data_IF_792157764882
#
_entry.id   IF_792157764882
#
_cell.length_a   1.000
_cell.length_b   1.000
_cell.length_c   1.000
_cell.angle_alpha   90.00
_cell.angle_beta   90.00
_cell.angle_gamma   90.00
#
_symmetry.space_group_name_H-M   'P 1'
#
loop_
_entity.id
_entity.type
_entity.pdbx_description
1 polymer ?
#
# COMPACT_ATOMS: atom_id res chain seq x y z
N UNK A 1 42.83 23.96 -15.73
CA UNK A 1 41.36 24.26 -15.60
C UNK A 1 41.06 23.81 -14.43
N UNK A 2 40.20 24.78 -13.87
CA UNK A 2 39.67 25.12 -12.65
C UNK A 2 38.24 24.01 -12.72
N UNK A 3 38.06 22.58 -12.44
CA UNK A 3 37.08 22.27 -11.84
C UNK A 3 36.42 23.04 -10.94
N UNK A 4 35.10 23.61 -11.82
CA UNK A 4 34.20 24.46 -10.79
C UNK A 4 33.13 23.67 -10.27
N UNK A 5 33.65 22.66 -8.96
CA UNK A 5 32.83 21.53 -8.15
C UNK A 5 32.58 22.19 -6.92
N UNK A 6 31.36 21.72 -6.51
CA UNK A 6 30.70 22.70 -5.08
C UNK A 6 30.32 21.30 -4.71
N UNK A 7 31.21 21.02 -3.26
CA UNK A 7 30.61 20.44 -2.46
C UNK A 7 29.75 21.10 -1.33
N UNK A 8 28.67 20.41 -1.02
CA UNK A 8 27.75 20.20 -0.12
C UNK A 8 26.87 19.41 0.95
N UNK A 9 26.94 19.53 2.08
CA UNK A 9 26.62 19.11 3.28
C UNK A 9 24.53 19.12 2.69
N UNK A 10 24.02 18.57 2.87
CA UNK A 10 22.70 18.32 2.86
C UNK A 10 22.16 17.70 3.63
N UNK A 11 21.07 18.05 5.01
CA UNK A 11 20.68 17.32 5.75
C UNK A 11 19.36 17.01 5.31
N UNK A 12 18.87 15.86 5.47
CA UNK A 12 18.03 15.27 4.97
C UNK A 12 17.04 14.22 6.16
N UNK A 13 15.90 14.71 6.78
CA UNK A 13 15.51 14.33 8.01
C UNK A 13 16.71 14.07 8.79
N UNK A 14 17.33 12.48 9.70
CA UNK A 14 18.29 12.43 10.90
C UNK A 14 19.55 12.23 10.22
N UNK A 15 19.63 12.20 8.36
CA UNK A 15 20.79 11.65 7.78
C UNK A 15 21.69 13.20 7.17
N UNK A 16 22.71 12.96 7.10
CA UNK A 16 23.67 14.21 6.30
C UNK A 16 24.30 13.85 5.03
N UNK A 17 23.84 13.90 3.82
CA UNK A 17 24.61 13.58 3.04
C UNK A 17 25.52 14.50 2.43
N UNK A 18 26.75 14.06 2.20
CA UNK A 18 28.05 15.17 1.14
C UNK A 18 27.29 14.33 -0.43
N UNK A 19 27.14 15.76 -1.00
CA UNK A 19 27.22 15.69 -2.31
C UNK A 19 27.90 16.74 -2.50
N UNK A 20 28.31 16.09 -4.03
CA UNK A 20 29.70 16.92 -4.68
C UNK A 20 28.63 17.05 -6.16
N UNK A 21 28.67 18.49 -6.46
CA UNK A 21 28.03 18.98 -7.89
C UNK A 21 29.55 19.58 -8.74
N UNK A 22 29.23 19.13 -10.09
CA UNK A 22 29.92 19.87 -11.16
C UNK A 22 29.36 20.51 -11.83
N UNK A 23 29.76 21.68 -12.24
CA UNK A 23 29.27 22.56 -13.34
C UNK A 23 29.23 22.17 -14.94
N UNK A 24 28.05 21.88 -15.60
CA UNK A 24 28.54 21.39 -16.85
C UNK A 24 29.67 22.50 -17.40
N UNK A 25 30.31 22.15 -18.61
CA UNK A 25 31.50 23.05 -19.39
C UNK A 25 32.24 23.85 -18.94
N UNK A 26 32.45 23.20 -17.45
CA UNK A 26 33.84 24.62 -17.04
C UNK A 26 32.47 25.86 -16.43
N UNK A 27 31.32 25.63 -16.25
CA UNK A 27 30.33 26.83 -15.83
C UNK A 27 30.29 26.69 -14.28
N UNK A 28 29.24 27.74 -13.47
CA UNK A 28 28.59 27.37 -12.24
C UNK A 28 27.45 26.30 -12.20
N UNK A 29 28.11 25.12 -10.89
CA UNK A 29 26.94 24.61 -10.81
C UNK A 29 25.57 25.61 -10.26
N UNK A 30 24.36 24.75 -10.60
CA UNK A 30 23.23 25.18 -10.46
C UNK A 30 22.28 24.36 -9.75
N UNK A 31 21.47 25.06 -8.86
CA UNK A 31 20.12 24.74 -8.37
C UNK A 31 19.53 23.28 -8.92
N UNK A 32 19.71 22.90 -9.96
CA UNK A 32 19.06 21.92 -11.01
C UNK A 32 19.80 20.77 -10.65
N UNK A 33 21.48 20.93 -11.13
CA UNK A 33 22.82 20.15 -10.57
C UNK A 33 22.30 19.77 -9.25
N UNK A 34 21.96 20.80 -8.51
CA UNK A 34 22.29 19.57 -7.07
C UNK A 34 21.39 19.01 -6.73
N UNK A 35 20.07 18.98 -7.18
CA UNK A 35 18.44 18.58 -6.82
C UNK A 35 18.70 16.98 -7.79
N UNK A 36 19.32 17.23 -8.91
CA UNK A 36 19.48 16.15 -9.52
C UNK A 36 20.51 15.06 -8.73
N UNK A 37 21.66 15.47 -8.57
CA UNK A 37 22.68 14.49 -7.33
C UNK A 37 21.91 14.31 -6.45
N UNK A 38 21.07 15.29 -5.73
CA UNK A 38 20.16 14.66 -4.68
C UNK A 38 19.26 13.81 -5.03
N UNK A 39 18.61 13.67 -5.85
CA UNK A 39 17.63 12.35 -6.55
C UNK A 39 18.45 11.27 -6.39
N UNK A 40 19.96 11.15 -6.91
CA UNK A 40 20.31 9.63 -6.83
C UNK A 40 20.29 8.94 -5.41
N UNK A 41 21.09 10.22 -4.90
CA UNK A 41 21.70 9.86 -3.43
C UNK A 41 20.31 9.59 -2.19
N UNK A 42 19.00 10.75 -2.63
CA UNK A 42 18.04 10.57 -1.70
C UNK A 42 16.86 9.54 -2.04
N UNK A 43 16.77 9.52 -3.26
CA UNK A 43 15.88 9.06 -4.18
C UNK A 43 14.11 9.71 -3.50
N UNK A 44 14.65 11.56 -3.77
CA UNK A 44 13.58 12.22 -3.45
C UNK A 44 13.59 12.55 -4.93
N UNK A 45 12.37 13.10 -6.18
CA UNK A 45 12.32 13.47 -6.83
C UNK A 45 12.12 14.81 -6.99
N UNK A 46 13.06 15.36 -7.55
CA UNK A 46 12.79 17.11 -7.86
C UNK A 46 12.05 18.07 -7.24
N UNK A 47 10.73 17.70 -7.51
CA UNK A 47 9.54 18.14 -7.67
C UNK A 47 9.05 18.22 -6.42
N UNK A 48 9.67 17.02 -5.59
CA UNK A 48 9.00 16.65 -4.16
C UNK A 48 10.36 17.38 -3.56
N UNK A 49 11.45 17.64 -3.44
CA UNK A 49 12.71 18.69 -3.28
C UNK A 49 12.48 19.40 -2.79
N UNK A 50 11.78 19.85 -1.59
CA UNK A 50 12.22 21.74 -0.74
C UNK A 50 13.95 21.66 -0.11
N UNK A 51 14.84 22.68 -0.79
CA UNK A 51 16.02 22.72 -0.33
C UNK A 51 15.69 24.34 0.05
N UNK A 52 16.38 24.14 1.93
CA UNK A 52 16.25 25.17 2.75
C UNK A 52 18.07 25.63 2.94
N UNK A 53 17.99 26.82 2.52
CA UNK A 53 19.78 27.25 2.89
C UNK A 53 19.19 29.01 3.58
N UNK A 54 19.84 28.96 5.09
CA UNK A 54 19.82 30.01 5.45
C UNK A 54 18.73 30.71 6.08
N UNK A 55 17.74 29.68 6.12
CA UNK A 55 16.06 30.01 6.13
C UNK A 55 15.08 30.30 4.67
N UNK A 56 15.79 29.78 4.07
CA UNK A 56 15.13 31.03 2.69
C UNK A 56 14.92 29.33 2.20
N UNK A 57 14.04 29.44 1.39
CA UNK A 57 13.77 28.23 0.46
C UNK A 57 14.16 28.14 -0.81
N UNK A 58 14.89 27.51 -1.47
CA UNK A 58 15.28 27.39 -3.06
C UNK A 58 14.35 27.38 -4.03
N UNK A 59 13.97 27.90 -4.82
CA UNK A 59 12.82 27.46 -5.76
C UNK A 59 13.27 27.61 -7.46
N UNK A 60 14.09 28.65 -7.62
CA UNK A 60 14.46 28.97 -8.96
C UNK A 60 15.90 27.46 -9.22
N UNK A 61 15.31 27.01 -10.27
CA UNK A 61 16.48 25.31 -10.86
C UNK A 61 17.36 25.96 -11.43
N UNK A 62 17.12 26.97 -12.29
CA UNK A 62 18.55 27.63 -13.48
C UNK A 62 18.98 28.71 -12.26
N UNK A 63 18.88 29.00 -11.16
CA UNK A 63 19.86 29.74 -10.64
C UNK A 63 20.97 29.09 -10.12
N UNK A 64 22.57 30.26 -10.29
CA UNK A 64 23.63 29.68 -9.85
C UNK A 64 23.52 29.24 -7.79
N UNK A 65 24.41 28.35 -7.61
CA UNK A 65 24.60 27.95 -6.57
C UNK A 65 25.08 29.20 -5.79
N UNK A 66 26.10 29.73 -6.44
CA UNK A 66 26.71 30.72 -5.79
C UNK A 66 25.37 32.10 -5.66
N UNK A 67 24.47 32.11 -6.49
CA UNK A 67 23.76 33.33 -6.14
C UNK A 67 23.31 33.08 -5.17
N UNK A 68 22.52 32.54 -4.21
CA UNK A 68 22.17 31.66 -3.29
C UNK A 68 23.07 31.91 -1.85
N UNK A 69 24.08 31.91 -2.31
CA UNK A 69 25.24 31.62 -1.31
C UNK A 69 25.89 30.58 -0.93
N UNK A 70 25.75 29.62 -1.98
CA UNK A 70 26.07 28.38 -1.63
C UNK A 70 27.22 27.96 -1.92
N UNK A 71 28.56 27.64 -1.17
CA UNK A 71 29.99 27.40 -1.45
C UNK A 71 30.30 26.23 -1.03
N UNK A 72 31.41 25.81 -1.53
CA UNK A 72 31.96 24.96 -0.69
C UNK A 72 32.01 24.55 0.83
N UNK A 73 31.38 23.42 1.19
CA UNK A 73 31.21 23.24 2.52
C UNK A 73 30.16 23.54 3.30
N UNK A 74 29.40 24.18 2.65
CA UNK A 74 28.03 25.11 3.28
C UNK A 74 26.82 23.58 3.63
N UNK A 75 26.48 24.15 4.31
CA UNK A 75 25.04 23.08 4.99
C UNK A 75 23.97 23.58 4.39
N UNK A 76 22.76 22.40 3.93
CA UNK A 76 21.46 23.03 3.47
C UNK A 76 20.71 22.09 4.10
N UNK A 77 19.38 22.26 4.72
CA UNK A 77 18.41 21.15 4.50
C UNK A 77 17.88 21.35 3.56
N UNK A 78 17.20 20.17 2.80
CA UNK A 78 16.44 19.11 2.45
C UNK A 78 14.97 18.99 2.86
N UNK A 79 14.08 18.88 2.67
CA UNK A 79 12.47 18.61 3.44
C UNK A 79 12.09 17.90 1.76
N UNK A 80 11.55 16.71 1.83
CA UNK A 80 10.81 15.92 0.62
C UNK A 80 10.53 15.04 0.68
N UNK A 81 9.75 13.83 0.42
CA UNK A 81 8.78 13.10 0.17
C UNK A 81 9.99 12.06 -0.81
N UNK A 82 10.33 11.03 -0.76
CA UNK A 82 10.34 9.92 -1.78
C UNK A 82 9.60 9.47 -2.96
N UNK A 83 8.37 9.94 -2.38
CA UNK A 83 6.77 9.58 -3.25
C UNK A 83 6.16 10.62 -4.06
N UNK A 84 6.38 10.57 -4.93
CA UNK A 84 5.69 11.37 -6.47
C UNK A 84 4.16 12.28 -5.88
N UNK A 85 3.80 12.87 -6.02
CA UNK A 85 1.78 13.54 -5.66
C UNK A 85 1.51 12.13 -6.54
N UNK A 86 1.84 11.95 -7.81
CA UNK A 86 0.95 10.57 -8.21
C UNK A 86 1.20 9.37 -7.53
N UNK A 87 2.24 9.31 -6.85
CA UNK A 87 2.57 8.09 -6.21
C UNK A 87 1.60 7.87 -4.50
N UNK A 88 1.60 9.47 -4.30
CA UNK A 88 1.54 9.71 -2.56
C UNK A 88 -0.65 9.15 -3.38
N UNK A 89 -0.88 9.56 -4.23
CA UNK A 89 -2.52 9.63 -4.73
C UNK A 89 -3.39 7.69 -4.83
N UNK A 90 -1.88 6.97 -5.31
CA UNK A 90 -2.07 5.57 -5.93
C UNK A 90 -2.19 4.98 -4.23
N UNK A 91 -1.10 5.65 -3.21
CA UNK A 91 -0.97 4.98 -2.16
C UNK A 91 -2.17 4.98 -1.01
N UNK A 92 -2.82 6.36 -1.46
CA UNK A 92 -3.54 6.42 -0.87
C UNK A 92 -5.51 5.41 -1.34
N UNK A 93 -5.23 5.48 -2.71
CA UNK A 93 -6.15 4.48 -2.69
C UNK A 93 -5.60 3.18 -2.59
N UNK A 94 -5.11 2.50 -2.41
CA UNK A 94 -4.67 1.36 -2.12
C UNK A 94 -4.41 1.47 -0.68
N UNK A 95 -4.78 2.36 0.46
CA UNK A 95 -4.91 2.46 1.86
C UNK A 95 -6.49 2.43 1.74
N UNK A 96 -6.96 2.73 1.20
CA UNK A 96 -8.50 2.95 1.07
C UNK A 96 -8.82 1.68 0.67
N UNK A 97 -8.32 0.82 -0.21
CA UNK A 97 -8.94 -0.76 -0.52
C UNK A 97 -8.68 -1.33 0.36
N UNK A 98 -7.04 -1.62 1.23
CA UNK A 98 -6.87 -2.19 2.66
C UNK A 98 -7.79 -1.82 3.64
N UNK A 99 -8.73 -1.05 3.71
CA UNK A 99 -9.90 -0.58 5.07
C UNK A 99 -11.00 -1.63 4.33
N UNK A 100 -11.14 -1.69 3.04
CA UNK A 100 -12.05 -2.14 2.59
C UNK A 100 -12.27 -3.68 3.07
N UNK A 101 -11.27 -4.31 2.58
CA UNK A 101 -10.24 -5.43 3.07
C UNK A 101 -10.71 -5.74 4.51
N UNK A 102 -10.13 -5.15 5.16
CA UNK A 102 -10.37 -5.72 6.53
C UNK A 102 -11.63 -5.20 7.16
N UNK A 103 -12.54 -4.37 6.09
CA UNK A 103 -14.22 -4.45 7.19
C UNK A 103 -14.95 -5.92 5.99
N UNK A 104 -14.53 -6.55 4.69
CA UNK A 104 -14.72 -7.53 4.90
C UNK A 104 -14.50 -8.89 5.53
N UNK A 105 -13.20 -8.96 5.75
CA UNK A 105 -12.54 -9.66 6.43
C UNK A 105 -13.12 -10.26 7.71
N UNK A 106 -13.60 -8.74 8.63
CA UNK A 106 -14.41 -8.38 9.96
C UNK A 106 -15.79 -9.05 9.47
N UNK A 107 -16.85 -9.03 8.89
CA UNK A 107 -17.88 -10.04 8.06
C UNK A 107 -17.69 -11.27 8.12
N UNK A 108 -16.31 -11.68 7.46
CA UNK A 108 -16.09 -13.05 7.43
C UNK A 108 -15.73 -13.88 8.94
N UNK A 109 -15.04 -13.04 9.57
CA UNK A 109 -14.78 -14.01 10.79
C UNK A 109 -16.18 -13.79 11.69
N UNK A 110 -16.83 -13.19 11.66
CA UNK A 110 -18.31 -12.98 12.10
C UNK A 110 -18.90 -14.56 11.72
N UNK A 111 -18.94 -14.57 10.30
CA UNK A 111 -19.71 -15.61 10.02
C UNK A 111 -18.62 -17.01 9.95
N UNK A 112 -17.93 -17.48 10.30
CA UNK A 112 -16.74 -18.34 10.78
C UNK A 112 -17.11 -18.31 12.14
N UNK A 113 -17.31 -17.75 13.30
CA UNK A 113 -17.45 -17.72 14.43
C UNK A 113 -19.12 -18.30 14.85
N UNK A 114 -20.01 -17.51 13.88
CA UNK A 114 -21.43 -18.23 13.75
C UNK A 114 -21.47 -19.76 13.22
N UNK A 115 -20.91 -20.37 12.41
CA UNK A 115 -20.65 -21.63 11.64
C UNK A 115 -20.12 -22.57 13.11
N UNK A 116 -19.20 -22.13 13.72
CA UNK A 116 -18.68 -22.98 14.59
C UNK A 116 -19.12 -23.02 15.66
N UNK A 117 -20.18 -21.75 16.44
CA UNK A 117 -21.09 -21.74 17.23
C UNK A 117 -22.56 -22.92 17.21
N UNK A 118 -22.80 -22.89 15.91
CA UNK A 118 -23.84 -23.51 15.08
C UNK A 118 -23.33 -25.26 14.89
N UNK A 119 -21.64 -25.41 14.27
CA UNK A 119 -21.61 -26.87 14.58
C UNK A 119 -21.53 -26.96 15.82
N UNK A 120 -21.24 -26.61 17.13
CA UNK A 120 -21.15 -26.91 18.30
C UNK A 120 -22.25 -26.55 18.98
N UNK A 121 -23.29 -26.21 18.77
CA UNK A 121 -24.61 -25.61 19.31
C UNK A 121 -25.71 -26.49 19.58
N UNK A 122 -26.67 -26.54 20.54
CA UNK A 122 -27.59 -28.24 20.73
C UNK A 122 -29.26 -27.22 19.78
N UNK A 123 -29.07 -26.31 18.67
CA UNK A 123 -29.93 -26.02 18.08
C UNK A 123 -30.76 -26.96 17.84
N UNK A 124 -31.83 -27.05 17.68
CA UNK A 124 -32.70 -27.76 16.61
C UNK A 124 -32.19 -28.10 15.26
N UNK A 125 -32.51 -29.41 14.39
CA UNK A 125 -31.77 -29.68 12.83
C UNK A 125 -32.16 -28.72 12.20
N UNK A 126 -34.19 -28.30 12.03
CA UNK A 126 -34.41 -27.11 11.34
C UNK A 126 -33.77 -26.31 11.00
N UNK A 127 -33.87 -25.62 12.93
CA UNK A 127 -33.55 -24.16 13.03
C UNK A 127 -31.84 -23.81 12.63
N UNK A 128 -31.05 -25.20 12.60
CA UNK A 128 -29.80 -24.93 12.36
C UNK A 128 -29.97 -25.02 10.62
N UNK A 129 -30.44 -25.74 9.88
CA UNK A 129 -30.56 -25.67 8.56
C UNK A 129 -30.81 -24.65 7.69
N UNK A 130 -31.64 -23.50 8.90
CA UNK A 130 -32.53 -22.12 8.40
C UNK A 130 -31.15 -21.07 8.17
N UNK A 131 -29.73 -21.60 9.53
CA UNK A 131 -29.38 -21.12 10.01
C UNK A 131 -27.92 -21.11 9.03
N UNK A 132 -28.14 -22.10 8.85
CA UNK A 132 -26.07 -22.22 7.59
C UNK A 132 -26.75 -21.68 6.32
N UNK A 133 -28.17 -22.11 6.01
CA UNK A 133 -28.84 -21.32 4.61
C UNK A 133 -28.33 -19.64 4.70
N UNK A 134 -28.41 -19.19 5.70
CA UNK A 134 -27.92 -17.57 5.80
C UNK A 134 -26.70 -17.27 5.90
N UNK A 135 -26.11 -18.30 6.23
CA UNK A 135 -24.32 -18.07 6.17
C UNK A 135 -24.24 -18.21 4.88
N UNK A 136 -24.49 -19.17 4.67
CA UNK A 136 -24.03 -19.60 2.96
C UNK A 136 -24.28 -18.57 2.26
N UNK A 137 -25.51 -17.70 2.39
CA UNK A 137 -25.54 -16.34 2.09
C UNK A 137 -24.72 -15.26 1.73
N UNK A 138 -24.36 -15.12 3.47
CA UNK A 138 -23.55 -14.28 3.73
C UNK A 138 -22.00 -14.59 3.15
N UNK A 139 -21.11 -15.60 2.93
CA UNK A 139 -20.22 -16.13 2.82
C UNK A 139 -20.36 -15.64 1.20
N UNK A 140 -21.12 -16.22 0.74
CA UNK A 140 -20.92 -15.62 -1.19
C UNK A 140 -20.85 -14.45 -1.20
N UNK A 141 -21.53 -13.64 -0.21
CA UNK A 141 -21.74 -11.95 0.04
C UNK A 141 -20.16 -11.52 -0.39
N UNK A 142 -19.60 -12.11 0.96
CA UNK A 142 -18.26 -11.68 1.32
C UNK A 142 -17.12 -12.06 0.50
N UNK A 143 -17.33 -13.19 -0.13
CA UNK A 143 -16.24 -13.61 -1.42
C UNK A 143 -16.60 -13.22 -2.61
N UNK A 144 -17.88 -12.63 -2.98
CA UNK A 144 -18.06 -11.13 -3.57
C UNK A 144 -17.60 -10.16 -3.92
N UNK A 145 -17.50 -9.68 -2.69
CA UNK A 145 -16.92 -8.34 -2.31
C UNK A 145 -15.40 -8.53 -2.04
N UNK A 146 -14.77 -9.20 -1.47
CA UNK A 146 -13.17 -9.97 -2.01
C UNK A 146 -12.53 -10.19 -3.76
N UNK A 147 -13.74 -10.83 -4.25
CA UNK A 147 -13.49 -10.64 -5.73
C UNK A 147 -13.59 -9.21 -6.52
N UNK A 148 -14.42 -8.40 -5.97
CA UNK A 148 -14.70 -6.88 -6.60
C UNK A 148 -12.95 -6.35 -6.03
N UNK A 149 -12.79 -6.67 -5.00
CA UNK A 149 -11.46 -5.32 -4.22
C UNK A 149 -10.89 -6.33 -5.23
N UNK A 150 -10.28 -7.25 -5.54
CA UNK A 150 -9.38 -8.07 -6.33
C UNK A 150 -9.31 -7.38 -7.69
N UNK A 151 -10.55 -7.08 -8.67
CA UNK A 151 -10.30 -6.85 -9.63
C UNK A 151 -10.02 -5.49 -9.56
N UNK A 152 -10.56 -4.31 -8.76
CA UNK A 152 -9.89 -3.15 -8.73
C UNK A 152 -8.95 -2.38 -8.29
N UNK A 153 -7.96 -3.61 -7.52
CA UNK A 153 -6.88 -3.78 -7.42
C UNK A 153 -5.54 -4.20 -8.21
N UNK A 154 -6.01 -5.59 -8.91
CA UNK A 154 -5.67 -5.48 -10.38
C UNK A 154 -5.68 -4.48 -11.47
N UNK A 155 -6.40 -4.14 -11.74
CA UNK A 155 -6.94 -2.72 -12.53
C UNK A 155 -5.98 -1.51 -12.68
N UNK A 156 -5.45 -1.34 -11.27
CA UNK A 156 -4.17 -0.37 -11.06
C UNK A 156 -3.18 -0.61 -11.43
N UNK A 157 -2.51 0.52 -12.89
CA UNK A 157 -1.47 0.58 -13.11
C UNK A 157 -0.32 1.54 -12.69
N UNK A 158 0.39 0.66 -12.13
CA UNK A 158 1.36 1.14 -11.35
C UNK A 158 2.97 1.65 -12.10
N UNK A 159 3.47 2.07 -12.41
CA UNK A 159 4.96 2.65 -13.31
C UNK A 159 5.47 2.25 -12.46
N UNK A 160 6.87 1.48 -13.19
CA UNK A 160 8.08 0.99 -12.76
C UNK A 160 8.71 1.81 -11.32
N UNK A 161 8.56 3.18 -11.50
CA UNK A 161 9.11 3.60 -10.19
C UNK A 161 8.81 3.84 -8.88
N UNK A 162 7.49 3.32 -9.02
CA UNK A 162 6.40 3.09 -8.08
C UNK A 162 6.52 1.79 -7.11
N UNK A 163 8.06 1.39 -6.41
CA UNK A 163 8.52 0.18 -6.22
C UNK A 163 7.17 -0.23 -4.47
N UNK A 164 7.29 1.31 -3.42
CA UNK A 164 6.31 1.13 -2.62
C UNK A 164 4.88 0.32 -2.84
N UNK A 165 4.20 1.09 -3.89
CA UNK A 165 2.86 0.32 -4.24
C UNK A 165 2.70 -0.47 -5.05
N UNK A 166 3.80 -1.04 -5.52
CA UNK A 166 4.18 -2.37 -6.62
C UNK A 166 3.78 -3.59 -5.19
N UNK A 167 4.95 -3.10 -4.33
CA UNK A 167 4.91 -4.44 -3.07
C UNK A 167 3.72 -4.04 -2.63
N UNK A 168 3.21 -3.14 -1.93
CA UNK A 168 2.14 -3.13 -1.33
C UNK A 168 0.90 -3.76 -1.97
N UNK A 169 0.34 -3.07 -3.79
CA UNK A 169 -0.64 -4.11 -4.42
C UNK A 169 -0.33 -5.31 -4.23
N UNK A 170 0.87 -5.81 -4.51
CA UNK A 170 1.38 -7.56 -4.27
C UNK A 170 0.91 -7.93 -2.87
N UNK A 171 1.30 -7.00 -2.10
CA UNK A 171 0.95 -7.78 -0.65
C UNK A 171 -0.33 -7.81 -0.31
N UNK A 172 -1.60 -6.85 -0.48
CA UNK A 172 -2.99 -6.93 -0.99
C UNK A 172 -3.30 -7.42 -1.84
N UNK A 173 -2.98 -8.18 -2.84
CA UNK A 173 -3.38 -9.45 -3.99
C UNK A 173 -3.21 -11.00 -2.80
N UNK A 174 -2.27 -11.00 -2.55
CA UNK A 174 -1.90 -12.05 -1.25
C UNK A 174 -2.91 -12.36 -0.24
N UNK A 175 -3.28 -10.70 0.77
CA UNK A 175 -4.08 -10.95 1.30
C UNK A 175 -5.40 -11.27 1.04
N UNK A 176 -6.00 -10.51 -0.23
CA UNK A 176 -7.49 -11.32 -0.75
C UNK A 176 -7.25 -12.19 -0.97
N UNK A 177 -6.94 -12.60 -1.69
CA UNK A 177 -6.75 -14.27 -2.27
C UNK A 177 -6.49 -15.23 -0.91
N UNK A 178 -6.11 -15.39 -0.02
CA UNK A 178 -5.90 -15.57 1.21
C UNK A 178 -7.69 -15.52 2.08
N UNK A 179 -8.01 -14.59 1.97
CA UNK A 179 -9.79 -14.57 2.07
C UNK A 179 -10.58 -14.86 1.60
N UNK A 180 -10.31 -15.25 0.18
CA UNK A 180 -10.89 -15.68 -0.63
C UNK A 180 -11.29 -17.85 -0.66
N UNK A 181 -9.53 -18.15 0.14
CA UNK A 181 -9.29 -19.30 0.66
C UNK A 181 -10.38 -19.58 1.85
N UNK A 182 -10.30 -18.45 2.60
CA UNK A 182 -10.94 -18.73 3.62
C UNK A 182 -12.56 -18.58 3.70
N UNK A 183 -13.07 -18.07 2.57
CA UNK A 183 -14.85 -18.11 2.32
C UNK A 183 -14.65 -19.56 1.73
N UNK A 184 -14.07 -19.89 0.78
CA UNK A 184 -14.40 -21.63 -0.09
C UNK A 184 -14.22 -22.31 1.42
N UNK A 185 -13.78 -22.54 2.53
CA UNK A 185 -13.34 -23.37 3.46
C UNK A 185 -14.53 -23.18 4.47
N UNK A 186 -14.96 -22.08 4.43
CA UNK A 186 -16.38 -21.50 5.32
C UNK A 186 -17.61 -22.22 4.72
N UNK A 187 -17.55 -21.58 3.15
CA UNK A 187 -18.46 -22.80 2.58
C UNK A 187 -18.73 -23.74 2.37
N UNK A 188 -17.54 -24.48 2.00
CA UNK A 188 -17.29 -26.52 1.93
C UNK A 188 -17.94 -26.56 3.35
N UNK A 189 -17.31 -26.14 4.66
CA UNK A 189 -17.93 -26.18 6.25
C UNK A 189 -19.18 -26.27 6.36
N UNK A 190 -20.13 -25.16 5.76
CA UNK A 190 -21.58 -24.88 6.12
C UNK A 190 -22.50 -26.37 5.15
N UNK A 191 -21.49 -26.48 3.86
CA UNK A 191 -22.66 -27.75 2.67
C UNK A 191 -22.06 -28.85 3.64
N UNK A 192 -21.29 -29.23 4.13
CA UNK A 192 -20.69 -30.80 4.82
C UNK A 192 -21.78 -30.66 6.26
N UNK A 193 -21.85 -29.37 6.83
CA UNK A 193 -23.14 -29.79 7.82
C UNK A 193 -24.14 -29.76 7.86
N UNK A 194 -25.15 -29.15 6.31
CA UNK A 194 -26.21 -28.95 5.53
C UNK A 194 -26.39 -30.59 5.34
N UNK A 195 -25.53 -31.41 4.81
CA UNK A 195 -25.71 -32.68 4.04
C UNK A 195 -25.73 -33.50 5.27
N UNK A 196 -25.42 -33.77 6.53
CA UNK A 196 -24.97 -34.31 8.01
C UNK A 196 -26.33 -34.01 8.53
N UNK A 197 -27.03 -33.16 8.21
CA UNK A 197 -28.31 -32.76 8.88
C UNK A 197 -29.44 -33.43 8.05
N UNK A 198 -29.25 -33.28 6.91
CA UNK A 198 -30.65 -33.77 6.04
C UNK A 198 -30.14 -35.29 5.90
N UNK A 199 -29.06 -36.11 5.47
CA UNK A 199 -28.87 -37.60 6.01
C UNK A 199 -29.14 -38.03 7.15
N UNK A 200 -29.02 -37.45 8.57
CA UNK A 200 -29.85 -38.41 9.52
C UNK A 200 -31.17 -37.91 9.85
N UNK A 201 -31.80 -37.26 8.73
CA UNK A 201 -33.44 -36.81 9.11
C UNK A 201 -34.17 -37.71 8.07
N UNK A 202 -33.60 -37.87 6.99
CA UNK A 202 -33.98 -39.35 6.33
C UNK A 202 -33.76 -40.87 6.70
N UNK A 203 -32.85 -40.66 7.49
CA UNK A 203 -32.63 -42.15 8.36
C UNK A 203 -33.81 -42.62 9.47
N UNK A 204 -34.43 -40.70 9.85
CA UNK A 204 -34.81 -41.29 10.74
C UNK A 204 -36.57 -41.62 10.27
N UNK A 205 -37.11 -41.28 9.16
CA UNK A 205 -37.96 -40.99 8.65
C UNK A 205 -38.72 -42.56 8.34
N UNK A 206 -37.30 -43.59 7.84
CA UNK A 206 -37.30 -44.67 7.47
C UNK A 206 -37.55 -45.99 8.54
N UNK A 207 -38.07 -45.12 9.84
CA UNK A 207 -37.61 -45.54 11.06
C UNK A 207 -39.44 -45.98 11.73
#
# INVERSE_FOLDING_TARGET
MAENTVTVTVAYGSTKHSITVTGPDGNEPILKDLSDALVQVTGVPMPAQKLIFKGKSLKEMEESLSSFGIKQGCKLMMIGKRNSPEEESELKKLKDIEKSVEQTAKKLEKVDGELTGLKNGFLAKDLQAEALGRLDQRVKVASEQFMKILEQVDSMTLPENFGDCRMKKKGLVKTVQGFLAQCDKIEAGILDHLAKIQSKNLALADS
#
